data_IF_323204436613
#
_entry.id   IF_323204436613
#
_cell.length_a   1.000
_cell.length_b   1.000
_cell.length_c   1.000
_cell.angle_alpha   90.00
_cell.angle_beta   90.00
_cell.angle_gamma   90.00
#
_symmetry.space_group_name_H-M   'P 1'
#
loop_
_entity.id
_entity.type
_entity.pdbx_description
1 polymer ?
#
# COMPACT_ATOMS: atom_id res chain seq x y z
N UNK A 1 25.07 -23.16 19.69
CA UNK A 1 25.14 -23.34 21.04
C UNK A 1 26.20 -22.10 21.37
N UNK A 2 26.84 -21.53 20.88
CA UNK A 2 27.06 -20.50 20.74
C UNK A 2 26.51 -18.93 21.24
N UNK A 3 25.43 -18.97 19.46
CA UNK A 3 24.29 -18.13 19.39
C UNK A 3 23.07 -18.04 20.93
N UNK A 4 22.92 -19.07 20.95
CA UNK A 4 22.11 -19.27 22.42
C UNK A 4 22.50 -19.03 23.76
N UNK A 5 23.70 -18.61 24.06
CA UNK A 5 24.32 -18.37 24.89
C UNK A 5 24.12 -17.10 25.10
N UNK A 6 25.27 -16.66 24.10
CA UNK A 6 24.69 -14.67 24.03
C UNK A 6 23.53 -13.95 23.78
N UNK A 7 22.57 -14.62 23.53
CA UNK A 7 21.21 -14.24 23.36
C UNK A 7 20.50 -14.99 24.80
N UNK A 8 20.72 -15.33 25.68
CA UNK A 8 20.68 -15.71 27.08
C UNK A 8 21.22 -14.64 27.82
N UNK A 9 22.49 -14.31 27.60
CA UNK A 9 23.43 -13.05 28.44
C UNK A 9 22.75 -11.90 27.82
N UNK A 10 22.34 -11.54 26.89
CA UNK A 10 21.77 -10.24 26.44
C UNK A 10 20.90 -10.72 26.93
N UNK A 11 19.86 -10.95 27.33
CA UNK A 11 18.41 -11.62 27.61
C UNK A 11 18.69 -11.02 29.22
N UNK A 12 19.28 -11.49 29.77
CA UNK A 12 19.71 -11.52 31.21
C UNK A 12 20.01 -10.37 31.36
N UNK A 13 21.07 -9.43 30.97
CA UNK A 13 21.67 -8.01 31.16
C UNK A 13 20.46 -7.14 30.91
N UNK A 14 19.47 -7.43 29.71
CA UNK A 14 18.23 -6.61 29.50
C UNK A 14 17.56 -6.55 30.85
N UNK A 15 16.97 -7.65 31.26
CA UNK A 15 16.11 -7.95 32.67
C UNK A 15 16.70 -7.10 33.82
N UNK A 16 17.78 -7.40 33.56
CA UNK A 16 18.84 -6.52 35.03
C UNK A 16 18.76 -4.71 35.04
N UNK A 17 19.00 -4.75 33.76
CA UNK A 17 18.85 -3.63 33.26
C UNK A 17 18.15 -2.50 33.89
N UNK A 18 16.54 -3.68 32.96
CA UNK A 18 15.16 -3.02 33.53
C UNK A 18 14.74 -3.03 35.33
N UNK A 19 14.86 -4.28 35.38
CA UNK A 19 14.74 -4.37 36.92
C UNK A 19 15.82 -3.08 37.74
N UNK A 20 16.86 -2.83 37.46
CA UNK A 20 17.82 -1.84 37.84
C UNK A 20 16.83 -0.66 37.62
N UNK A 21 16.50 0.04 36.20
CA UNK A 21 15.89 1.49 36.11
C UNK A 21 15.01 1.92 36.71
N UNK A 22 14.56 3.22 36.65
CA UNK A 22 13.03 3.62 37.43
C UNK A 22 12.44 3.40 36.14
N UNK A 23 11.00 3.03 36.31
CA UNK A 23 10.17 2.93 35.53
C UNK A 23 9.65 4.15 34.48
N UNK A 24 10.21 5.40 35.00
CA UNK A 24 10.52 6.38 33.97
C UNK A 24 11.11 6.53 33.25
N UNK A 25 12.18 6.16 33.07
CA UNK A 25 13.73 5.98 32.09
C UNK A 25 13.07 4.85 31.15
N UNK A 26 12.91 3.64 31.01
CA UNK A 26 12.15 2.76 30.80
C UNK A 26 11.03 3.11 29.96
N UNK A 27 10.43 3.68 30.13
CA UNK A 27 9.39 4.47 29.28
C UNK A 27 9.44 5.82 28.88
N UNK A 28 10.66 6.10 28.73
CA UNK A 28 11.29 7.33 28.05
C UNK A 28 12.48 6.59 26.29
N UNK A 29 13.01 5.85 27.04
CA UNK A 29 13.53 4.99 26.37
C UNK A 29 12.65 4.04 25.42
N UNK A 30 12.07 3.51 25.70
CA UNK A 30 10.69 2.78 24.36
C UNK A 30 10.20 3.74 23.86
N UNK A 31 9.62 4.93 24.16
CA UNK A 31 9.59 6.02 23.20
C UNK A 31 9.95 6.57 22.29
N UNK A 32 11.40 7.01 23.12
CA UNK A 32 12.46 7.41 22.21
C UNK A 32 12.84 6.67 21.18
N UNK A 33 13.17 4.76 21.42
CA UNK A 33 13.11 4.32 20.25
C UNK A 33 12.20 4.10 19.03
N UNK A 34 10.65 4.23 19.74
CA UNK A 34 9.65 4.41 19.00
C UNK A 34 9.71 5.57 18.03
N UNK A 35 9.70 6.59 18.38
CA UNK A 35 9.65 8.21 17.74
C UNK A 35 11.04 7.34 16.62
N UNK A 36 12.07 7.12 17.16
CA UNK A 36 13.69 6.68 15.69
C UNK A 36 13.13 5.78 14.96
N UNK A 37 12.27 4.77 15.35
CA UNK A 37 11.96 3.73 14.13
C UNK A 37 10.70 4.23 13.40
N UNK A 38 9.79 5.01 13.94
CA UNK A 38 8.74 5.53 13.22
C UNK A 38 9.51 6.88 11.86
N UNK A 39 10.50 7.70 12.35
CA UNK A 39 10.93 8.18 11.58
C UNK A 39 12.15 7.86 10.53
N UNK A 40 12.37 6.36 11.27
CA UNK A 40 13.34 5.92 9.81
C UNK A 40 11.95 5.05 9.00
N UNK A 41 10.92 5.05 8.71
CA UNK A 41 10.25 4.69 8.02
C UNK A 41 9.58 6.05 6.95
N UNK A 42 8.64 5.31 6.09
CA UNK A 42 8.21 6.57 5.02
C UNK A 42 6.45 6.42 5.42
N UNK A 43 6.66 6.90 6.47
CA UNK A 43 4.99 7.10 6.92
C UNK A 43 4.20 8.56 6.05
N UNK A 44 3.49 8.06 5.62
CA UNK A 44 2.00 8.75 5.08
C UNK A 44 1.08 9.17 6.23
N UNK A 45 0.88 10.29 6.46
CA UNK A 45 -0.21 10.61 7.39
C UNK A 45 -1.65 9.76 6.93
N UNK A 46 -2.43 9.37 7.73
CA UNK A 46 -3.75 9.15 7.46
C UNK A 46 -5.07 10.20 6.81
N UNK A 47 -4.77 11.34 6.83
CA UNK A 47 -5.09 12.68 5.81
C UNK A 47 -4.65 12.21 4.30
N UNK A 48 -3.35 12.42 4.48
CA UNK A 48 -2.56 12.15 2.98
C UNK A 48 -2.86 11.02 2.45
N UNK A 49 -3.13 9.55 2.73
CA UNK A 49 -3.26 9.07 2.63
C UNK A 49 -5.22 8.53 2.24
N UNK A 50 -5.68 8.91 2.79
CA UNK A 50 -7.29 9.51 2.27
C UNK A 50 -7.37 10.44 1.20
N UNK A 51 -6.82 11.69 0.94
CA UNK A 51 -6.39 12.37 -0.26
C UNK A 51 -6.01 11.83 -1.54
N UNK A 52 -5.12 11.13 -1.37
CA UNK A 52 -4.43 10.21 -2.62
C UNK A 52 -5.76 8.97 -3.04
N UNK A 53 -6.64 8.44 -1.85
CA UNK A 53 -7.34 6.99 -2.75
C UNK A 53 -8.42 8.12 -3.46
N UNK A 54 -8.88 9.64 -3.00
CA UNK A 54 -9.90 10.53 -3.63
C UNK A 54 -9.25 10.49 -4.76
N UNK A 55 -7.93 11.01 -5.19
CA UNK A 55 -7.59 11.25 -6.02
C UNK A 55 -7.54 10.02 -7.28
N UNK A 56 -6.93 8.99 -7.00
CA UNK A 56 -7.22 7.68 -7.63
C UNK A 56 -8.46 7.63 -7.99
N UNK A 57 -9.45 7.23 -6.86
CA UNK A 57 -11.16 7.26 -7.58
C UNK A 57 -11.61 8.42 -8.63
N UNK A 58 -11.06 9.68 -8.52
CA UNK A 58 -11.54 10.61 -9.60
C UNK A 58 -10.90 10.09 -11.07
N UNK A 59 -9.65 9.87 -10.82
CA UNK A 59 -8.87 9.38 -12.13
C UNK A 59 -8.98 8.13 -12.82
N UNK A 60 -9.75 7.27 -12.19
CA UNK A 60 -10.22 6.01 -12.63
C UNK A 60 -11.48 6.73 -13.32
N UNK A 61 -12.73 7.32 -12.62
CA UNK A 61 -13.39 8.01 -13.24
C UNK A 61 -13.55 8.73 -14.73
N UNK A 62 -12.23 9.46 -14.57
CA UNK A 62 -12.27 10.45 -15.62
C UNK A 62 -11.12 8.98 -17.08
N UNK A 63 -10.48 8.09 -16.54
CA UNK A 63 -10.05 7.14 -17.46
C UNK A 63 -10.85 6.58 -18.15
N UNK A 64 -12.38 5.81 -17.46
CA UNK A 64 -13.23 5.31 -17.85
C UNK A 64 -14.04 6.02 -18.73
N UNK A 65 -14.20 7.61 -18.40
CA UNK A 65 -15.00 8.04 -19.40
C UNK A 65 -14.08 8.88 -20.76
N UNK A 66 -13.04 8.63 -20.29
CA UNK A 66 -11.97 8.91 -21.94
C UNK A 66 -12.04 7.84 -23.18
N UNK A 67 -11.68 5.94 -22.23
CA UNK A 67 -12.19 5.12 -22.96
C UNK A 67 -13.39 4.65 -23.57
N UNK A 68 -14.54 5.15 -23.27
CA UNK A 68 -15.63 5.13 -23.88
C UNK A 68 -15.35 6.16 -25.07
N UNK A 69 -15.09 7.43 -24.57
CA UNK A 69 -15.02 8.24 -25.76
C UNK A 69 -14.05 7.97 -26.61
N UNK A 70 -13.09 7.03 -26.43
CA UNK A 70 -12.26 6.77 -27.52
C UNK A 70 -12.42 5.50 -28.37
N UNK A 71 -13.87 4.57 -27.62
CA UNK A 71 -14.29 3.63 -28.29
C UNK A 71 -15.28 3.89 -29.19
N UNK A 72 -15.71 5.39 -28.89
CA UNK A 72 -16.82 5.92 -29.44
C UNK A 72 -16.30 6.54 -30.74
N UNK A 73 -15.12 7.17 -30.54
CA UNK A 73 -14.35 7.78 -32.00
C UNK A 73 -13.56 6.91 -32.92
N UNK A 74 -12.98 5.78 -32.07
CA UNK A 74 -12.53 4.22 -33.12
C UNK A 74 -13.63 3.75 -33.90
N UNK A 75 -15.04 3.84 -33.28
CA UNK A 75 -15.61 3.26 -34.30
C UNK A 75 -16.91 3.92 -35.09
N UNK A 76 -16.41 5.09 -35.20
CA UNK A 76 -16.96 6.37 -36.20
C UNK A 76 -15.94 6.29 -37.41
N UNK A 77 -14.98 6.06 -36.94
CA UNK A 77 -13.76 5.93 -38.06
C UNK A 77 -13.10 4.85 -38.63
N UNK A 78 -13.50 4.02 -37.71
CA UNK A 78 -13.21 2.29 -38.45
C UNK A 78 -14.20 1.54 -38.46
N UNK A 79 -16.01 1.91 -39.26
CA UNK A 79 -17.19 1.24 -38.70
C UNK A 79 -16.91 -0.33 -38.99
N UNK A 80 -15.95 -0.79 -40.44
CA UNK A 80 -15.96 -2.16 -40.50
C UNK A 80 -14.71 -3.27 -39.80
N UNK A 81 -13.98 -2.62 -38.30
CA UNK A 81 -13.82 -3.35 -37.57
C UNK A 81 -14.43 -3.14 -36.12
N UNK A 82 -15.01 -2.46 -36.08
CA UNK A 82 -16.46 -2.01 -35.37
C UNK A 82 -17.49 -3.62 -35.75
N UNK A 83 -17.94 -3.69 -36.74
CA UNK A 83 -18.92 -4.61 -37.06
C UNK A 83 -18.08 -5.87 -37.23
N UNK A 84 -16.97 -5.78 -37.60
CA UNK A 84 -16.10 -7.11 -37.35
C UNK A 84 -16.14 -7.61 -35.58
N UNK A 85 -15.67 -6.68 -34.55
CA UNK A 85 -15.74 -6.77 -33.29
C UNK A 85 -17.14 -7.13 -32.91
N UNK A 86 -17.84 -6.72 -33.17
CA UNK A 86 -19.58 -6.96 -32.71
C UNK A 86 -19.77 -8.75 -33.45
N UNK A 87 -19.58 -8.94 -34.67
CA UNK A 87 -19.77 -9.91 -35.03
C UNK A 87 -19.03 -11.03 -33.70
N UNK A 88 -17.82 -11.40 -33.90
CA UNK A 88 -16.86 -12.04 -32.79
C UNK A 88 -17.76 -12.14 -31.73
N UNK A 89 -18.03 -11.00 -30.87
CA UNK A 89 -18.97 -11.18 -29.34
C UNK A 89 -19.99 -11.82 -29.69
N UNK A 90 -20.79 -11.66 -30.77
CA UNK A 90 -22.26 -12.74 -30.96
C UNK A 90 -21.93 -14.13 -31.05
N UNK A 91 -20.67 -14.67 -31.19
CA UNK A 91 -20.53 -15.94 -31.70
C UNK A 91 -20.04 -16.64 -30.88
N UNK A 92 -19.59 -15.95 -29.84
CA UNK A 92 -18.69 -16.28 -28.38
C UNK A 92 -20.19 -16.55 -27.19
N UNK A 93 -21.23 -15.28 -27.30
CA UNK A 93 -22.19 -15.54 -26.52
C UNK A 93 -23.38 -16.67 -27.01
N UNK A 94 -22.89 -17.88 -27.90
CA UNK A 94 -23.97 -18.97 -28.27
C UNK A 94 -23.13 -20.29 -27.81
N UNK A 95 -22.21 -20.33 -27.34
CA UNK A 95 -21.41 -21.88 -26.73
C UNK A 95 -21.38 -21.63 -25.00
#
# INVERSE_FOLDING_TARGET
MLSQKLFEEISAKISDTIAASPAKDIEKNIKAMMASTFSRMDLVTREEFDVQQEVLVRTREKLTALEARLARLENQLFPEEAQAKSEAQAELGHS
#
